data_IF_481984468007
#
_entry.id   IF_481984468007
#
_cell.length_a   1.000
_cell.length_b   1.000
_cell.length_c   1.000
_cell.angle_alpha   90.00
_cell.angle_beta   90.00
_cell.angle_gamma   90.00
#
_symmetry.space_group_name_H-M   'P 1'
#
loop_
_entity.id
_entity.type
_entity.pdbx_description
1 polymer ?
#
# COMPACT_ATOMS: atom_id res chain seq x y z
N UNK A 1 -22.69 10.88 25.96
CA UNK A 1 -20.56 10.90 26.25
C UNK A 1 -20.23 11.82 24.83
N UNK A 2 -19.60 12.82 24.67
CA UNK A 2 -19.48 13.47 23.85
C UNK A 2 -17.65 12.94 23.57
N UNK A 3 -17.19 13.22 22.22
CA UNK A 3 -16.31 12.77 21.91
C UNK A 3 -14.94 13.45 23.01
N UNK A 4 -14.74 14.61 23.32
CA UNK A 4 -14.34 15.22 24.29
C UNK A 4 -13.98 14.35 26.09
N UNK A 5 -15.52 14.42 25.99
CA UNK A 5 -15.25 13.27 27.33
C UNK A 5 -14.26 11.62 26.72
N UNK A 6 -14.71 11.28 25.73
CA UNK A 6 -14.52 9.93 25.58
C UNK A 6 -12.70 9.99 25.19
N UNK A 7 -12.31 10.94 24.50
CA UNK A 7 -10.71 11.35 25.08
C UNK A 7 -9.44 11.30 26.30
N UNK A 8 -10.75 12.15 27.21
CA UNK A 8 -10.75 12.21 28.59
C UNK A 8 -10.40 10.97 29.11
N UNK A 9 -11.70 10.18 28.61
CA UNK A 9 -11.42 9.00 29.78
C UNK A 9 -10.93 7.88 28.98
N UNK A 10 -10.00 7.72 27.58
CA UNK A 10 -9.39 7.14 27.27
C UNK A 10 -8.04 7.38 27.64
N UNK A 11 -7.38 8.83 28.01
CA UNK A 11 -6.02 9.56 28.07
C UNK A 11 -6.46 8.95 29.44
N UNK A 12 -7.19 9.08 30.55
CA UNK A 12 -6.74 8.52 31.79
C UNK A 12 -6.26 7.32 32.00
N UNK A 13 -6.17 6.59 30.67
CA UNK A 13 -5.26 5.15 31.32
C UNK A 13 -4.39 4.64 30.47
N UNK A 14 -3.81 6.37 30.00
CA UNK A 14 -2.09 6.08 29.33
C UNK A 14 -1.22 6.14 30.87
N UNK A 15 0.23 5.99 30.84
CA UNK A 15 0.87 5.85 31.58
C UNK A 15 1.32 7.61 31.80
N UNK A 16 1.37 7.36 33.29
CA UNK A 16 1.35 8.87 34.02
C UNK A 16 2.91 10.00 33.25
N UNK A 17 3.49 9.29 32.94
CA UNK A 17 4.99 9.85 32.46
C UNK A 17 5.02 10.10 30.93
N UNK A 18 3.88 9.72 29.83
CA UNK A 18 3.74 9.95 28.41
C UNK A 18 2.39 11.22 28.77
N UNK A 19 1.44 11.36 30.22
CA UNK A 19 0.98 11.97 30.17
C UNK A 19 1.77 13.75 30.77
N UNK A 20 2.08 13.51 31.59
CA UNK A 20 2.81 14.62 31.80
C UNK A 20 4.28 15.20 30.71
N UNK A 21 4.87 14.12 29.82
CA UNK A 21 5.36 14.70 28.77
C UNK A 21 4.60 15.51 27.86
N UNK A 22 3.38 14.89 27.83
CA UNK A 22 2.53 15.91 26.79
C UNK A 22 1.64 16.80 27.48
N UNK A 23 1.66 16.96 28.64
CA UNK A 23 1.34 18.50 28.81
C UNK A 23 2.02 19.53 29.46
N UNK A 24 3.40 19.08 29.68
CA UNK A 24 4.80 19.77 29.61
C UNK A 24 5.20 20.06 28.58
N UNK A 25 4.63 19.54 27.10
CA UNK A 25 4.90 20.17 25.52
C UNK A 25 4.56 21.88 25.09
N UNK A 26 3.17 22.20 26.10
CA UNK A 26 3.08 23.66 25.92
C UNK A 26 2.71 24.43 27.51
N UNK A 27 3.04 23.63 28.51
CA UNK A 27 2.64 24.12 29.92
C UNK A 27 3.99 23.39 30.55
N UNK A 28 3.82 24.90 31.96
CA UNK A 28 5.42 24.55 32.54
C UNK A 28 4.84 23.94 34.22
N UNK A 29 5.40 23.29 34.60
CA UNK A 29 4.98 22.54 35.91
C UNK A 29 4.43 23.64 36.83
N UNK A 30 5.06 24.80 37.16
CA UNK A 30 4.21 25.99 38.05
C UNK A 30 2.85 26.20 37.10
N UNK A 31 2.92 25.78 35.94
CA UNK A 31 1.15 26.46 35.16
C UNK A 31 0.37 25.61 35.49
N UNK A 32 1.11 24.25 35.52
CA UNK A 32 0.14 22.99 35.77
C UNK A 32 -0.06 23.18 37.04
N UNK A 33 0.63 23.04 38.31
CA UNK A 33 0.14 23.38 39.18
C UNK A 33 -0.61 24.06 40.25
N UNK A 34 -0.14 25.44 39.61
CA UNK A 34 -1.55 26.48 39.71
C UNK A 34 -2.90 26.41 39.11
N UNK A 35 -3.05 25.41 37.85
CA UNK A 35 -4.25 25.10 37.06
C UNK A 35 -4.96 23.78 38.24
N UNK A 36 -4.12 23.29 39.03
CA UNK A 36 -4.39 22.26 40.07
C UNK A 36 -5.03 23.12 41.22
N UNK A 37 -4.61 24.12 41.82
CA UNK A 37 -4.47 24.98 42.94
C UNK A 37 -6.03 25.21 42.69
N UNK A 38 -6.27 25.72 41.37
CA UNK A 38 -7.61 26.64 41.06
C UNK A 38 -8.76 25.46 40.81
N UNK A 39 -8.57 24.53 40.45
CA UNK A 39 -9.54 23.52 39.59
C UNK A 39 -10.01 22.87 40.72
N UNK A 40 -11.31 22.22 40.42
CA UNK A 40 -12.13 20.82 41.38
C UNK A 40 -12.33 19.82 40.57
N UNK A 41 -12.11 18.52 41.31
CA UNK A 41 -12.52 17.37 40.46
C UNK A 41 -13.67 17.06 41.72
N UNK A 42 -14.96 16.19 40.53
CA UNK A 42 -15.57 15.16 41.26
C UNK A 42 -15.04 13.77 41.86
N UNK A 43 -15.78 13.74 42.90
CA UNK A 43 -15.02 12.18 43.09
C UNK A 43 -16.00 10.71 42.75
N UNK A 44 -15.92 9.54 43.42
CA UNK A 44 -16.52 8.25 42.37
C UNK A 44 -18.44 8.72 43.69
N UNK A 45 -18.12 9.39 45.04
CA UNK A 45 -19.69 9.81 45.05
C UNK A 45 -20.22 11.09 45.01
N UNK A 46 -19.94 11.70 44.54
CA UNK A 46 -20.46 12.72 44.03
C UNK A 46 -19.70 14.14 45.02
N UNK A 47 -18.61 14.04 45.76
CA UNK A 47 -18.24 14.93 46.21
C UNK A 47 -17.34 15.97 45.52
N UNK A 48 -17.01 17.34 46.00
CA UNK A 48 -15.94 18.51 45.09
C UNK A 48 -14.91 18.05 46.05
N UNK A 49 -13.97 18.24 45.64
CA UNK A 49 -12.14 18.10 45.75
C UNK A 49 -11.46 18.82 44.99
N UNK A 50 -10.30 19.48 45.51
CA UNK A 50 -9.50 20.04 44.56
C UNK A 50 -8.39 19.01 43.60
N UNK A 51 -8.62 19.88 42.24
CA UNK A 51 -7.77 18.42 41.12
C UNK A 51 -6.70 18.29 41.76
N UNK A 52 -5.94 17.56 41.38
CA UNK A 52 -4.93 17.23 41.47
C UNK A 52 -3.87 17.41 40.28
N UNK A 53 -2.53 17.66 40.61
CA UNK A 53 -1.61 17.77 39.17
C UNK A 53 -1.80 16.55 38.26
N UNK A 54 -2.20 15.65 38.34
CA UNK A 54 -2.69 14.30 37.12
C UNK A 54 -3.54 14.52 36.67
N UNK A 55 -4.79 15.18 37.57
CA UNK A 55 -6.41 15.41 36.61
C UNK A 55 -5.94 16.46 35.76
N UNK A 56 -4.75 17.36 36.22
CA UNK A 56 -4.75 18.40 35.43
C UNK A 56 -4.07 17.97 34.42
N UNK A 57 -2.67 17.32 34.26
CA UNK A 57 -1.86 16.55 33.32
C UNK A 57 -2.85 15.39 32.41
N UNK A 58 -4.53 14.68 32.55
CA UNK A 58 -4.98 14.14 31.99
C UNK A 58 -5.66 15.08 31.40
N UNK A 59 -6.25 16.36 31.42
CA UNK A 59 -6.89 17.05 30.84
C UNK A 59 -6.53 17.57 29.79
N UNK A 60 -5.30 18.17 29.94
CA UNK A 60 -3.91 18.61 29.22
C UNK A 60 -3.61 17.68 28.13
N UNK A 61 -3.31 16.88 28.47
CA UNK A 61 -2.92 15.67 27.33
C UNK A 61 -4.01 15.33 26.47
N UNK A 62 -5.62 15.30 26.93
CA UNK A 62 -6.51 14.57 26.47
C UNK A 62 -6.71 16.23 25.30
N UNK A 63 -6.55 16.98 25.68
CA UNK A 63 -7.21 18.68 24.77
C UNK A 63 -5.36 18.42 23.63
N UNK A 64 -4.31 17.89 23.82
CA UNK A 64 -3.59 17.45 23.23
C UNK A 64 -3.07 16.37 21.89
N UNK A 65 -4.41 15.07 22.39
CA UNK A 65 -4.81 13.75 21.73
C UNK A 65 -5.76 14.20 20.42
N UNK A 66 -5.08 14.03 19.18
CA UNK A 66 -5.55 14.32 18.01
C UNK A 66 -5.57 13.08 16.91
N UNK A 67 -6.87 13.24 16.07
CA UNK A 67 -6.56 12.35 14.71
C UNK A 67 -5.58 13.05 13.51
N UNK A 68 -5.09 12.15 12.96
CA UNK A 68 -4.26 12.35 11.61
C UNK A 68 -4.99 13.73 10.83
N UNK A 69 -6.44 13.42 10.24
CA UNK A 69 -7.20 14.48 9.90
C UNK A 69 -7.49 15.71 10.45
N UNK A 70 -7.03 15.65 11.68
CA UNK A 70 -7.24 17.12 12.44
C UNK A 70 -5.66 17.51 12.44
N UNK A 71 -4.80 17.11 12.84
CA UNK A 71 -3.33 17.34 12.50
C UNK A 71 -3.27 17.50 11.29
N UNK A 72 -3.50 17.15 10.49
CA UNK A 72 -3.23 17.71 8.64
C UNK A 72 -4.41 19.12 8.43
N UNK A 73 -4.68 19.28 9.33
CA UNK A 73 -5.94 20.58 8.84
C UNK A 73 -4.61 21.74 9.87
N UNK A 74 -4.23 21.42 10.71
CA UNK A 74 -3.31 22.40 11.55
C UNK A 74 -1.81 22.42 10.94
N UNK A 75 -1.61 21.75 9.63
CA UNK A 75 -0.60 21.70 8.86
C UNK A 75 0.76 21.17 9.46
N UNK A 76 0.19 20.24 10.48
CA UNK A 76 0.86 19.06 10.72
C UNK A 76 1.05 17.63 10.49
N UNK A 77 2.26 16.64 10.32
CA UNK A 77 2.06 15.54 9.95
C UNK A 77 2.28 14.48 11.34
N UNK A 78 1.93 13.35 11.40
CA UNK A 78 2.23 12.11 12.25
C UNK A 78 3.92 12.02 11.73
N UNK A 79 4.95 11.86 12.45
CA UNK A 79 6.27 11.13 12.54
C UNK A 79 6.19 10.09 11.66
N UNK A 80 7.03 9.65 11.05
CA UNK A 80 7.09 8.46 9.86
C UNK A 80 8.20 7.00 10.99
N UNK A 81 6.73 6.55 11.74
CA UNK A 81 7.41 5.36 11.98
C UNK A 81 6.21 5.18 13.28
N UNK A 82 5.78 6.39 14.18
CA UNK A 82 4.72 6.59 14.67
C UNK A 82 3.53 5.63 14.77
N UNK A 83 3.53 4.68 15.50
CA UNK A 83 1.79 4.42 16.17
C UNK A 83 1.16 5.09 16.98
N UNK A 84 -0.01 4.68 17.10
CA UNK A 84 -1.11 5.46 17.87
C UNK A 84 -1.21 5.42 18.82
N UNK A 85 -1.22 6.21 20.04
CA UNK A 85 -1.36 6.25 21.26
C UNK A 85 -2.70 5.59 22.33
N UNK A 86 -3.86 6.26 21.37
CA UNK A 86 -4.98 5.57 21.48
C UNK A 86 -5.96 5.40 20.08
N UNK A 87 -6.41 3.98 20.78
CA UNK A 87 -7.52 3.59 19.43
C UNK A 87 -8.66 3.82 20.48
N UNK A 88 -9.61 4.44 19.84
CA UNK A 88 -11.02 4.69 20.88
C UNK A 88 -12.00 4.57 19.33
N UNK A 89 -13.05 4.57 20.11
CA UNK A 89 -14.92 5.40 19.30
C UNK A 89 -15.36 6.59 19.48
N UNK A 90 -14.95 7.47 17.94
CA UNK A 90 -15.51 8.99 18.02
C UNK A 90 -16.76 8.81 17.32
N UNK A 91 -17.75 9.69 17.71
CA UNK A 91 -18.64 10.18 17.26
C UNK A 91 -18.80 11.06 15.51
N UNK A 92 -18.75 10.45 14.70
CA UNK A 92 -18.51 11.10 13.27
C UNK A 92 -19.79 11.38 13.12
N UNK A 93 -20.03 13.20 12.21
CA UNK A 93 -21.02 13.65 11.60
C UNK A 93 -21.00 13.05 10.21
N UNK A 94 -21.72 12.95 9.88
CA UNK A 94 -22.63 12.72 8.11
C UNK A 94 -23.80 12.93 7.99
N UNK A 95 -23.83 13.85 6.21
CA UNK A 95 -25.42 13.88 5.94
C UNK A 95 -25.05 12.94 4.74
N UNK A 96 -24.02 12.06 4.39
CA UNK A 96 -24.15 11.04 3.81
C UNK A 96 -25.71 10.19 3.82
N UNK A 97 -26.81 9.32 2.93
CA UNK A 97 -27.25 8.33 3.49
C UNK A 97 -27.14 6.93 3.32
N UNK A 98 -27.26 5.90 4.29
CA UNK A 98 -26.61 4.55 4.38
C UNK A 98 -26.63 3.87 3.22
N UNK A 99 -25.94 2.76 3.59
CA UNK A 99 -25.57 1.63 2.16
C UNK A 99 -27.11 1.58 1.89
N UNK A 100 -28.16 0.96 2.75
CA UNK A 100 -29.80 0.67 2.36
C UNK A 100 -30.46 1.69 1.75
N UNK A 101 -30.32 3.04 2.44
CA UNK A 101 -30.98 4.29 1.66
C UNK A 101 -30.65 4.70 0.44
N UNK A 102 -28.99 4.26 0.03
CA UNK A 102 -28.65 4.82 -1.23
C UNK A 102 -29.21 3.19 -2.00
N UNK A 103 -29.05 2.14 -2.09
CA UNK A 103 -29.72 1.32 -2.89
C UNK A 103 -31.65 1.10 -2.76
N UNK A 104 -31.94 1.72 -1.85
CA UNK A 104 -33.84 1.80 -2.26
C UNK A 104 -33.99 3.07 -2.97
N UNK A 105 -33.27 4.19 -2.49
CA UNK A 105 -33.37 5.23 -3.95
C UNK A 105 -32.98 5.18 -5.35
N UNK A 106 -31.83 4.44 -5.79
CA UNK A 106 -31.48 3.73 -6.80
C UNK A 106 -32.47 2.91 -7.62
N UNK A 107 -33.11 1.75 -6.32
CA UNK A 107 -34.32 0.86 -7.17
C UNK A 107 -35.54 1.54 -7.38
N UNK A 108 -35.79 3.17 -6.41
CA UNK A 108 -36.93 3.99 -7.31
C UNK A 108 -36.18 4.87 -8.14
N UNK A 109 -35.33 4.67 -9.07
CA UNK A 109 -34.43 5.81 -9.95
C UNK A 109 -34.64 6.95 -9.24
N UNK A 110 -34.87 7.19 -7.92
CA UNK A 110 -34.38 8.94 -7.10
C UNK A 110 -32.73 8.65 -6.68
N UNK A 111 -32.54 10.01 -6.83
CA UNK A 111 -31.66 10.20 -5.62
C UNK A 111 -32.18 10.08 -3.89
N UNK A 112 -30.81 9.34 -3.26
CA UNK A 112 -31.05 8.87 -1.73
C UNK A 112 -30.90 10.22 -1.54
N UNK A 113 -32.15 10.78 -0.28
CA UNK A 113 -31.94 12.14 0.48
C UNK A 113 -30.73 11.80 1.60
N UNK A 114 -30.63 13.59 2.16
CA UNK A 114 -29.28 13.38 2.90
C UNK A 114 -30.10 12.82 4.08
N UNK A 115 -29.20 12.19 5.20
CA UNK A 115 -29.34 11.66 6.22
C UNK A 115 -28.80 12.30 7.22
N UNK A 116 -28.75 13.20 7.84
CA UNK A 116 -27.79 14.01 9.01
C UNK A 116 -27.43 12.82 10.10
N UNK A 117 -26.90 12.09 10.35
CA UNK A 117 -26.61 11.43 11.39
C UNK A 117 -25.49 11.40 12.57
N UNK A 118 -25.06 11.12 13.66
CA UNK A 118 -23.66 10.74 13.87
C UNK A 118 -23.26 9.49 13.91
N UNK A 119 -22.18 8.69 13.97
CA UNK A 119 -22.17 7.20 13.92
C UNK A 119 -21.10 7.14 14.66
N UNK A 120 -20.48 6.11 15.25
CA UNK A 120 -19.10 5.84 16.16
C UNK A 120 -18.35 5.30 15.26
N UNK A 121 -17.21 5.77 14.90
CA UNK A 121 -15.79 5.37 13.80
C UNK A 121 -14.45 5.40 14.76
N UNK A 122 -14.03 3.77 14.85
CA UNK A 122 -13.10 3.32 15.40
C UNK A 122 -11.42 4.48 14.53
N UNK A 123 -10.96 5.46 15.48
CA UNK A 123 -10.44 6.78 15.51
C UNK A 123 -8.92 6.52 16.20
N UNK A 124 -8.00 6.64 15.34
CA UNK A 124 -6.67 6.72 16.17
C UNK A 124 -6.06 8.20 16.35
N UNK A 125 -5.61 8.06 17.62
CA UNK A 125 -5.06 9.17 18.18
C UNK A 125 -3.86 9.26 18.08
N UNK A 126 -3.10 10.81 17.63
CA UNK A 126 -1.49 10.83 18.31
C UNK A 126 -1.82 12.16 19.02
N UNK A 127 -0.54 11.84 20.03
CA UNK A 127 -0.45 13.11 20.38
C UNK A 127 0.70 14.45 19.57
N UNK A 128 1.00 16.04 20.11
CA UNK A 128 1.48 16.94 19.56
C UNK A 128 2.89 16.27 19.70
N UNK A 129 3.55 15.62 20.50
CA UNK A 129 4.51 14.75 20.86
C UNK A 129 5.33 13.94 19.02
N UNK A 130 3.90 13.42 18.88
CA UNK A 130 4.49 12.52 18.04
C UNK A 130 4.08 13.46 16.44
N UNK A 131 3.97 14.25 16.67
CA UNK A 131 3.72 15.06 15.18
C UNK A 131 4.83 16.48 14.98
N UNK A 132 4.95 16.43 13.52
CA UNK A 132 6.04 17.98 13.16
C UNK A 132 4.83 18.16 12.03
N UNK A 133 5.67 19.71 11.76
CA UNK A 133 5.07 20.55 10.48
C UNK A 133 5.07 19.92 9.50
N UNK A 134 4.26 20.02 8.78
CA UNK A 134 3.70 19.15 7.32
C UNK A 134 4.77 20.12 6.38
N UNK A 135 6.17 19.68 6.41
CA UNK A 135 7.16 20.51 5.14
C UNK A 135 6.17 20.13 3.91
N UNK A 136 5.89 21.71 3.69
CA UNK A 136 4.85 22.13 2.22
C UNK A 136 5.30 20.96 1.35
N UNK A 137 4.40 20.00 0.85
CA UNK A 137 5.17 19.40 -0.08
C UNK A 137 5.20 19.86 -1.47
N UNK A 138 6.33 19.71 -2.15
CA UNK A 138 6.93 20.74 -3.53
C UNK A 138 5.44 20.39 -4.22
N UNK A 139 5.04 22.13 -4.66
CA UNK A 139 3.93 22.17 -5.40
C UNK A 139 3.28 20.48 -6.27
N UNK A 140 3.14 20.11 -6.37
CA UNK A 140 2.53 18.88 -7.23
C UNK A 140 2.47 19.54 -8.39
N UNK A 141 2.91 18.95 -9.84
CA UNK A 141 3.22 19.82 -11.37
C UNK A 141 2.58 19.80 -11.53
N UNK A 142 0.85 19.41 -11.36
CA UNK A 142 -0.65 20.28 -11.49
C UNK A 142 -1.14 20.14 -10.04
N UNK A 143 -1.42 21.86 -10.10
CA UNK A 143 -2.30 21.90 -8.64
C UNK A 143 -3.73 21.98 -8.47
N UNK A 144 -4.29 21.08 -10.17
CA UNK A 144 -5.53 20.89 -9.84
C UNK A 144 -5.80 19.55 -10.80
N UNK A 145 -6.75 18.82 -10.66
CA UNK A 145 -7.40 17.54 -11.01
C UNK A 145 -7.37 17.78 -12.94
N UNK A 146 -8.13 19.33 -13.03
CA UNK A 146 -8.19 20.23 -14.40
C UNK A 146 -6.71 20.06 -14.99
N UNK A 147 -6.08 20.71 -14.23
CA UNK A 147 -4.56 20.58 -14.81
C UNK A 147 -3.58 19.58 -15.09
N UNK A 148 -4.24 18.27 -14.64
CA UNK A 148 -4.09 16.68 -15.25
C UNK A 148 -4.39 16.74 -16.01
N UNK A 149 -5.72 16.97 -16.16
CA UNK A 149 -6.49 16.20 -17.59
C UNK A 149 -6.34 17.24 -18.82
N UNK A 150 -5.98 18.40 -18.80
CA UNK A 150 -5.37 18.94 -19.58
C UNK A 150 -4.22 18.90 -20.24
N UNK A 151 -3.03 18.46 -19.13
CA UNK A 151 -1.77 18.23 -19.85
C UNK A 151 -1.76 16.73 -20.70
N UNK A 152 -2.88 15.89 -19.74
CA UNK A 152 -2.97 14.17 -20.61
C UNK A 152 -3.44 14.61 -22.05
N UNK A 153 -4.62 15.79 -22.55
CA UNK A 153 -5.19 15.97 -23.16
C UNK A 153 -3.95 16.74 -24.34
N UNK A 154 -3.53 17.09 -24.21
CA UNK A 154 -2.22 17.72 -24.73
C UNK A 154 -1.13 16.35 -24.91
N UNK A 155 -0.68 15.90 -24.08
CA UNK A 155 -0.08 14.61 -24.82
C UNK A 155 -0.38 13.67 -25.52
N UNK A 156 -1.38 12.95 -25.43
CA UNK A 156 -2.04 12.47 -26.53
C UNK A 156 -2.69 13.16 -27.22
N UNK A 157 -2.98 14.68 -27.87
CA UNK A 157 -2.43 15.25 -29.38
C UNK A 157 -1.02 15.58 -29.77
N UNK A 158 -0.09 15.02 -29.15
CA UNK A 158 1.40 14.89 -29.46
C UNK A 158 1.65 13.91 -29.65
N UNK A 159 1.01 12.57 -29.38
CA UNK A 159 1.02 11.75 -29.36
C UNK A 159 0.81 11.17 -30.99
N UNK A 160 -0.69 11.37 -30.59
CA UNK A 160 -1.32 11.56 -32.53
C UNK A 160 -0.30 12.51 -33.68
N UNK A 161 -0.30 13.22 -33.12
CA UNK A 161 0.74 13.98 -34.40
C UNK A 161 1.71 13.60 -34.46
N UNK A 162 2.69 13.01 -33.80
CA UNK A 162 4.13 12.05 -33.84
C UNK A 162 3.61 10.65 -34.58
N UNK A 163 2.56 10.08 -34.56
CA UNK A 163 2.06 9.07 -35.54
C UNK A 163 1.88 9.17 -36.77
N UNK A 164 0.79 10.35 -37.03
CA UNK A 164 0.67 10.78 -38.24
C UNK A 164 2.14 11.39 -38.90
N UNK A 165 2.47 11.92 -38.36
CA UNK A 165 3.93 12.32 -38.85
C UNK A 165 5.49 10.79 -38.83
N UNK A 166 5.38 9.90 -38.34
CA UNK A 166 5.47 8.75 -38.74
C UNK A 166 5.07 8.00 -40.44
N UNK A 167 3.94 8.07 -39.99
CA UNK A 167 2.57 7.12 -41.33
C UNK A 167 3.06 8.02 -42.49
N UNK A 168 3.17 9.12 -42.40
CA UNK A 168 3.68 10.12 -43.73
C UNK A 168 5.22 9.77 -43.97
N UNK A 169 5.88 8.95 -42.99
CA UNK A 169 7.76 9.08 -43.95
C UNK A 169 8.48 7.84 -43.91
N UNK A 170 6.94 7.09 -44.56
CA UNK A 170 7.50 5.61 -45.14
C UNK A 170 7.85 5.98 -46.33
N UNK A 171 9.09 5.51 -47.27
CA UNK A 171 9.18 5.40 -48.54
C UNK A 171 9.55 4.90 -49.45
N UNK A 172 8.84 5.21 -50.97
CA UNK A 172 9.00 4.07 -51.76
C UNK A 172 10.43 3.80 -51.79
N UNK A 173 10.38 2.44 -51.48
CA UNK A 173 11.76 1.22 -52.50
C UNK A 173 11.70 1.61 -54.17
N UNK A 174 12.95 2.40 -54.43
CA UNK A 174 13.19 2.33 -55.57
C UNK A 174 14.83 1.84 -55.92
N UNK A 175 14.79 0.16 -56.00
CA UNK A 175 16.37 0.29 -56.75
C UNK A 175 17.38 1.48 -57.28
N UNK A 176 18.21 0.93 -56.45
CA UNK A 176 20.21 1.19 -57.99
C UNK A 176 20.90 0.47 -57.06
N UNK A 177 21.49 -0.16 -58.17
CA UNK A 177 22.77 -1.17 -57.80
C UNK A 177 24.19 -0.54 -57.84
N UNK A 178 25.15 -0.84 -56.97
CA UNK A 178 26.48 -0.56 -57.12
C UNK A 178 27.55 -1.51 -56.42
N UNK A 179 28.73 -1.67 -57.04
CA UNK A 179 29.70 -2.79 -56.78
C UNK A 179 30.74 -2.82 -55.85
N UNK A 180 31.39 -3.45 -55.09
CA UNK A 180 32.27 -3.35 -54.42
C UNK A 180 33.62 -2.84 -55.80
N UNK A 181 34.48 -2.35 -54.90
CA UNK A 181 36.12 -3.10 -54.98
C UNK A 181 36.81 -3.53 -53.52
N UNK A 182 38.12 -4.62 -53.54
CA UNK A 182 38.32 -4.75 -53.03
C UNK A 182 40.15 -4.32 -52.32
N UNK A 183 40.72 -3.80 -51.45
CA UNK A 183 41.58 -3.45 -50.64
C UNK A 183 42.15 -4.20 -49.62
N UNK A 184 42.78 -5.49 -49.46
CA UNK A 184 43.97 -5.40 -48.75
C UNK A 184 44.72 -4.75 -47.94
N UNK A 185 44.70 -5.12 -46.38
CA UNK A 185 46.22 -4.97 -45.71
C UNK A 185 46.00 -6.01 -44.63
N UNK A 186 47.35 -6.22 -43.63
CA UNK A 186 47.38 -7.67 -42.84
C UNK A 186 47.70 -7.18 -41.60
N UNK A 187 47.60 -8.28 -41.24
CA UNK A 187 47.71 -8.49 -39.59
C UNK A 187 49.52 -8.79 -38.94
N UNK A 188 50.35 -9.13 -38.12
CA UNK A 188 49.90 -9.12 -36.53
C UNK A 188 51.10 -9.10 -35.40
N UNK A 189 50.40 -9.20 -34.43
CA UNK A 189 51.09 -10.20 -33.28
C UNK A 189 51.83 -8.69 -32.32
N UNK A 190 52.67 -9.26 -31.21
CA UNK A 190 52.86 -8.96 -29.93
C UNK A 190 53.76 -8.34 -28.87
N UNK A 191 53.14 -8.25 -27.95
CA UNK A 191 54.38 -8.21 -26.27
C UNK A 191 54.05 -9.42 -25.13
N UNK A 192 55.21 -9.95 -24.88
CA UNK A 192 54.94 -11.12 -23.66
C UNK A 192 55.91 -9.74 -22.27
N UNK A 193 56.11 -10.58 -21.08
CA UNK A 193 55.32 -11.61 -20.81
C UNK A 193 56.16 -11.49 -18.97
N UNK A 194 55.30 -11.82 -17.91
CA UNK A 194 56.10 -12.22 -16.84
C UNK A 194 54.90 -12.48 -15.80
N UNK A 195 54.61 -14.10 -14.80
CA UNK A 195 55.41 -14.61 -14.22
C UNK A 195 55.57 -14.02 -12.47
N UNK A 196 55.70 -14.80 -11.41
CA UNK A 196 55.83 -15.94 -10.89
C UNK A 196 55.17 -16.13 -9.39
N UNK A 197 55.09 -17.43 -8.47
CA UNK A 197 54.58 -18.73 -8.46
C UNK A 197 54.61 -19.32 -7.20
N UNK A 198 53.75 -20.18 -7.07
CA UNK A 198 52.90 -21.18 -5.88
C UNK A 198 51.81 -20.40 -4.72
N UNK A 199 51.44 -21.43 -4.06
CA UNK A 199 51.72 -22.63 -3.39
C UNK A 199 49.95 -23.61 -3.57
N UNK A 200 50.29 -24.85 -2.99
CA UNK A 200 49.33 -25.62 -2.30
C UNK A 200 49.54 -27.00 -1.83
N UNK A 201 49.06 -27.59 -0.82
CA UNK A 201 48.20 -28.29 -0.53
C UNK A 201 47.12 -28.40 0.88
N UNK A 202 46.13 -28.52 1.12
CA UNK A 202 45.80 -30.45 0.52
C UNK A 202 44.61 -30.73 0.86
N UNK A 203 43.61 -31.58 0.84
CA UNK A 203 42.12 -31.99 0.95
C UNK A 203 41.76 -33.41 2.22
N UNK A 204 40.74 -33.96 2.77
CA UNK A 204 39.50 -33.95 1.14
C UNK A 204 37.93 -34.26 1.75
N UNK A 205 37.39 -35.12 0.64
CA UNK A 205 35.82 -35.41 0.62
C UNK A 205 35.14 -35.44 0.82
N UNK A 206 34.09 -35.49 0.00
CA UNK A 206 32.50 -36.31 -0.51
C UNK A 206 31.36 -35.85 0.36
N UNK A 207 30.37 -35.53 -0.17
CA UNK A 207 29.64 -36.83 -0.64
C UNK A 207 28.03 -35.80 -1.51
N UNK A 208 27.58 -36.85 -2.46
CA UNK A 208 26.05 -36.80 -3.34
C UNK A 208 26.21 -35.50 -4.12
N UNK A 209 26.23 -35.67 -5.82
CA UNK A 209 25.49 -35.87 -6.46
C UNK A 209 24.59 -36.66 -6.46
N UNK A 210 23.05 -36.87 -7.05
CA UNK A 210 22.93 -36.65 -8.97
C UNK A 210 22.07 -35.24 -9.47
N UNK A 211 22.45 -34.67 -10.05
CA UNK A 211 22.22 -35.09 -11.58
C UNK A 211 20.47 -34.63 -11.94
N UNK A 212 20.28 -33.73 -12.64
CA UNK A 212 18.61 -33.36 -13.33
C UNK A 212 18.75 -33.71 -14.43
N UNK A 213 18.01 -34.70 -14.99
CA UNK A 213 17.48 -35.23 -16.29
C UNK A 213 16.91 -33.67 -16.98
N UNK A 214 17.04 -33.26 -18.38
CA UNK A 214 16.00 -33.30 -19.26
C UNK A 214 15.25 -34.39 -19.69
N UNK A 215 13.97 -33.69 -19.48
CA UNK A 215 12.92 -34.26 -20.94
C UNK A 215 12.01 -33.14 -21.18
N UNK A 216 12.06 -33.21 -22.64
CA UNK A 216 11.46 -31.56 -23.20
C UNK A 216 10.14 -32.32 -22.85
N UNK A 217 9.14 -31.37 -22.98
CA UNK A 217 7.65 -31.20 -23.60
C UNK A 217 6.95 -29.88 -23.71
N UNK A 218 6.66 -29.49 -24.75
CA UNK A 218 6.19 -27.94 -25.52
C UNK A 218 4.66 -28.41 -25.03
N UNK A 219 3.97 -28.03 -23.92
CA UNK A 219 2.45 -27.90 -24.01
C UNK A 219 2.08 -26.65 -23.43
N UNK A 220 1.17 -25.57 -23.92
CA UNK A 220 0.66 -24.13 -23.47
C UNK A 220 0.14 -24.04 -22.48
N UNK A 221 0.50 -24.56 -21.46
CA UNK A 221 0.12 -23.90 -20.16
C UNK A 221 0.44 -22.38 -19.36
N UNK A 222 -0.48 -21.68 -19.20
CA UNK A 222 -0.44 -20.46 -18.55
C UNK A 222 -0.04 -21.11 -17.59
N UNK A 223 1.33 -20.10 -16.12
CA UNK A 223 1.35 -20.44 -15.20
C UNK A 223 0.43 -20.36 -13.76
N UNK A 224 0.20 -21.18 -13.08
CA UNK A 224 -1.34 -21.02 -12.23
C UNK A 224 -1.25 -19.34 -11.31
N UNK A 225 -2.24 -19.21 -11.22
CA UNK A 225 -2.41 -17.34 -10.93
C UNK A 225 -2.02 -17.47 -9.39
N UNK A 226 -1.25 -18.70 -8.74
CA UNK A 226 -0.50 -18.37 -7.48
C UNK A 226 1.32 -18.78 -7.56
N UNK A 227 1.32 -19.29 -8.89
CA UNK A 227 3.15 -19.47 -9.28
C UNK A 227 3.09 -17.76 -9.58
N UNK A 228 2.01 -17.44 -10.62
CA UNK A 228 2.05 -16.09 -10.82
C UNK A 228 2.82 -14.91 -9.36
N UNK A 229 1.35 -14.82 -8.76
CA UNK A 229 1.63 -14.91 -7.16
C UNK A 229 2.87 -14.78 -6.33
N UNK A 230 3.41 -16.05 -6.66
CA UNK A 230 5.10 -16.42 -5.75
C UNK A 230 5.75 -15.38 -6.88
N UNK A 231 6.05 -15.97 -8.20
CA UNK A 231 6.35 -14.59 -8.80
C UNK A 231 6.70 -13.46 -8.52
N UNK A 232 5.74 -12.62 -8.30
CA UNK A 232 5.16 -11.12 -8.33
C UNK A 232 6.51 -11.26 -6.85
N UNK A 233 6.23 -12.04 -5.67
CA UNK A 233 6.96 -11.73 -4.29
C UNK A 233 8.26 -11.97 -4.83
N UNK A 234 8.83 -13.11 -5.25
CA UNK A 234 9.85 -13.61 -5.20
C UNK A 234 10.90 -12.21 -6.08
N UNK A 235 10.19 -11.55 -7.12
CA UNK A 235 10.73 -10.29 -8.02
C UNK A 235 10.76 -9.62 -6.96
N UNK A 236 9.61 -8.82 -6.50
CA UNK A 236 10.36 -7.89 -5.22
C UNK A 236 10.69 -8.48 -3.99
N UNK A 237 10.89 -9.00 -3.26
CA UNK A 237 12.22 -9.78 -3.02
C UNK A 237 13.33 -9.42 -3.40
N UNK A 238 13.56 -9.54 -4.69
CA UNK A 238 14.66 -9.51 -5.40
C UNK A 238 15.13 -8.18 -5.39
N UNK A 239 13.96 -7.77 -6.16
CA UNK A 239 14.46 -5.76 -6.18
C UNK A 239 14.76 -5.20 -4.65
N UNK A 240 14.21 -5.56 -3.40
CA UNK A 240 14.43 -4.76 -2.45
C UNK A 240 15.91 -4.97 -2.16
N UNK A 241 16.70 -6.79 -2.17
CA UNK A 241 17.82 -6.86 -2.40
C UNK A 241 18.63 -6.35 -2.75
N UNK A 242 18.62 -5.57 -4.03
CA UNK A 242 19.80 -4.63 -4.99
C UNK A 242 20.20 -3.76 -4.30
N UNK A 243 21.51 -3.16 -3.43
CA UNK A 243 21.95 -2.26 -2.82
C UNK A 243 21.51 -0.88 -3.65
N UNK A 244 21.03 0.42 -2.92
CA UNK A 244 20.68 1.49 -3.28
C UNK A 244 22.10 2.23 -4.29
N UNK A 245 23.55 1.51 -4.19
CA UNK A 245 24.26 1.79 -4.99
C UNK A 245 24.72 1.21 -6.40
N UNK A 246 23.56 0.50 -6.34
CA UNK A 246 23.69 -0.50 -7.90
C UNK A 246 22.39 -0.11 -8.28
N UNK A 247 22.25 1.41 -9.15
CA UNK A 247 21.45 2.22 -9.86
C UNK A 247 21.10 1.49 -11.00
N UNK A 248 21.99 0.25 -11.70
CA UNK A 248 21.74 -0.67 -12.61
C UNK A 248 21.08 -1.80 -12.59
N UNK A 249 21.66 -2.75 -11.55
CA UNK A 249 20.86 -4.15 -10.62
C UNK A 249 19.29 -3.37 -10.82
N UNK A 250 19.13 -2.16 -9.82
CA UNK A 250 17.96 -1.62 -9.56
C UNK A 250 17.19 -1.32 -10.57
N UNK A 251 17.54 -0.68 -11.90
CA UNK A 251 16.61 -0.70 -13.17
C UNK A 251 15.80 -1.63 -13.53
N UNK A 252 17.59 -3.12 -13.67
CA UNK A 252 17.02 -4.65 -14.16
C UNK A 252 15.75 -4.89 -13.22
N UNK A 253 16.06 -5.21 -11.97
CA UNK A 253 15.07 -5.40 -11.07
C UNK A 253 13.40 -5.01 -11.19
N UNK A 254 13.72 -4.00 -11.27
CA UNK A 254 12.42 -2.83 -11.39
C UNK A 254 11.62 -3.47 -12.38
N UNK A 255 12.46 -3.20 -13.70
CA UNK A 255 11.61 -4.19 -14.82
C UNK A 255 11.10 -5.80 -14.74
N UNK A 256 11.93 -5.77 -14.09
CA UNK A 256 11.29 -7.55 -14.37
C UNK A 256 10.49 -7.45 -12.97
N UNK A 257 9.97 -6.78 -11.85
CA UNK A 257 8.77 -6.99 -11.44
C UNK A 257 7.72 -6.19 -11.75
N UNK A 258 7.84 -5.04 -12.80
CA UNK A 258 6.62 -4.79 -13.63
C UNK A 258 6.56 -5.65 -14.85
N UNK A 259 7.28 -6.96 -15.27
CA UNK A 259 6.74 -7.94 -16.18
C UNK A 259 6.29 -8.90 -15.14
N UNK A 260 7.06 -8.82 -14.40
CA UNK A 260 6.01 -10.11 -13.58
C UNK A 260 4.33 -9.65 -13.14
N UNK A 261 4.59 -8.54 -12.64
CA UNK A 261 3.15 -8.05 -12.37
C UNK A 261 2.00 -7.62 -13.16
N UNK A 262 2.64 -6.92 -14.55
CA UNK A 262 1.52 -6.64 -15.68
C UNK A 262 1.31 -8.63 -16.04
N UNK A 263 2.35 -9.22 -16.21
CA UNK A 263 1.35 -10.92 -16.24
C UNK A 263 0.67 -11.53 -15.04
N UNK A 264 0.62 -10.69 -13.77
CA UNK A 264 -0.15 -11.25 -12.77
C UNK A 264 -1.76 -10.25 -13.57
N UNK A 265 -2.00 -9.54 -13.67
CA UNK A 265 -2.79 -8.45 -14.17
C UNK A 265 -3.45 -8.61 -15.25
N UNK A 266 -2.62 -9.25 -16.29
CA UNK A 266 -3.05 -10.30 -17.47
C UNK A 266 -3.81 -11.26 -17.59
N UNK A 267 -3.18 -12.37 -16.90
CA UNK A 267 -4.28 -13.09 -16.19
C UNK A 267 -5.20 -13.31 -15.51
N UNK A 268 -5.22 -11.99 -14.94
CA UNK A 268 -6.63 -11.64 -14.08
C UNK A 268 -7.57 -11.17 -14.93
N UNK A 269 -7.24 -10.50 -16.07
CA UNK A 269 -8.39 -9.54 -17.16
C UNK A 269 -8.82 -10.54 -18.51
N UNK A 270 -8.27 -11.90 -17.98
CA UNK A 270 -8.45 -13.50 -19.36
C UNK A 270 -9.80 -13.74 -18.50
N UNK A 271 -10.70 -13.45 -19.25
CA UNK A 271 -12.25 -13.69 -19.02
C UNK A 271 -11.79 -15.86 -18.83
N UNK A 272 -12.81 -15.94 -18.02
CA UNK A 272 -12.87 -17.41 -17.18
C UNK A 272 -13.24 -18.39 -18.26
N UNK A 273 -12.74 -19.00 -19.03
CA UNK A 273 -13.49 -19.85 -20.09
C UNK A 273 -14.32 -21.06 -19.36
N UNK A 274 -15.55 -20.96 -19.35
CA UNK A 274 -16.63 -21.76 -18.52
C UNK A 274 -16.27 -22.79 -19.13
N UNK A 275 -15.51 -23.31 -18.09
CA UNK A 275 -15.40 -25.31 -17.98
C UNK A 275 -16.76 -25.48 -17.89
N UNK A 276 -17.38 -27.10 -18.80
CA UNK A 276 -18.42 -27.25 -19.12
C UNK A 276 -18.14 -28.41 -18.21
N UNK A 277 -19.33 -28.83 -16.78
CA UNK A 277 -19.35 -29.68 -16.02
C UNK A 277 -19.40 -31.05 -16.55
N UNK A 278 -18.25 -32.04 -16.63
CA UNK A 278 -18.01 -33.77 -17.32
C UNK A 278 -19.04 -33.81 -17.07
N UNK A 279 -20.26 -34.48 -17.58
CA UNK A 279 -21.26 -35.68 -17.53
C UNK A 279 -21.27 -36.75 -17.11
N UNK A 280 -20.90 -37.06 -15.72
CA UNK A 280 -20.95 -37.72 -14.87
C UNK A 280 -22.32 -38.62 -14.42
N UNK A 281 -22.60 -40.08 -14.77
CA UNK A 281 -23.87 -40.65 -14.98
C UNK A 281 -24.48 -40.64 -13.74
N UNK A 282 -25.57 -39.76 -13.45
CA UNK A 282 -26.18 -39.90 -12.20
C UNK A 282 -27.23 -41.16 -11.93
N UNK A 283 -26.47 -42.13 -11.09
CA UNK A 283 -27.82 -43.01 -10.47
C UNK A 283 -29.10 -42.89 -10.48
N UNK A 284 -30.10 -43.32 -10.47
CA UNK A 284 -31.37 -43.18 -9.75
C UNK A 284 -31.05 -43.32 -8.92
N UNK A 285 -31.97 -42.95 -8.07
CA UNK A 285 -32.54 -43.60 -6.59
C UNK A 285 -33.74 -43.42 -6.29
N UNK A 286 -34.58 -44.73 -6.39
CA UNK A 286 -35.89 -44.74 -6.71
C UNK A 286 -36.66 -44.16 -5.13
N UNK A 287 -37.32 -43.69 -5.20
CA UNK A 287 -38.02 -42.97 -4.70
C UNK A 287 -39.01 -43.71 -3.72
N UNK A 288 -39.45 -45.01 -4.04
CA UNK A 288 -40.55 -45.51 -3.52
C UNK A 288 -40.46 -46.67 -2.52
N UNK A 289 -39.29 -46.29 -1.45
CA UNK A 289 -38.78 -47.00 -0.63
C UNK A 289 -38.58 -45.71 1.00
N UNK A 290 -39.53 -44.77 0.99
CA UNK A 290 -39.52 -44.17 1.90
C UNK A 290 -41.12 -44.03 2.32
N UNK A 291 -41.26 -45.01 1.96
CA UNK A 291 -42.89 -45.06 2.78
C UNK A 291 -42.95 -46.26 4.18
N UNK A 292 -42.04 -46.60 4.26
CA UNK A 292 -42.47 -48.10 5.01
C UNK A 292 -41.74 -47.85 6.78
N UNK A 293 -41.96 -46.92 7.31
CA UNK A 293 -41.23 -46.36 9.01
C UNK A 293 -41.80 -46.20 9.60
N UNK A 294 -42.55 -45.27 9.55
CA UNK A 294 -43.58 -44.47 10.42
C UNK A 294 -44.96 -45.07 10.86
N UNK A 295 -45.47 -46.22 11.38
CA UNK A 295 -46.16 -46.77 11.95
C UNK A 295 -46.34 -48.44 12.37
N UNK A 296 -45.62 -48.15 13.40
CA UNK A 296 -45.06 -49.53 14.16
C UNK A 296 -44.90 -48.63 15.75
#
# INVERSE_FOLDING_TARGET
MTNNQIIMNEAAKLDPATLHAIATAHHTPEQIAAMAANAVTTDENGDEQPATIADVEIILAAAELHTFDHWKKEGKSVKKGETHLIECYLWKYTTRPSKAQREAAEAEGKEAAPAPHFYPTKSHLFSCLQVHDAKQAPAGRFGSVAAIMEYNKKLAAERKAAKAAAEQAAPIITEEHHELPELVHVDPLPTKKAAKKASKPTAPKATKKPAATKKAAQASAQPAPDALRKAEREAKAAFLAVPETDRKGQAAALDAWRKTRKAVEDAKQAPAAVAVPDEAPVKQLDFESIAAGLLA
#
